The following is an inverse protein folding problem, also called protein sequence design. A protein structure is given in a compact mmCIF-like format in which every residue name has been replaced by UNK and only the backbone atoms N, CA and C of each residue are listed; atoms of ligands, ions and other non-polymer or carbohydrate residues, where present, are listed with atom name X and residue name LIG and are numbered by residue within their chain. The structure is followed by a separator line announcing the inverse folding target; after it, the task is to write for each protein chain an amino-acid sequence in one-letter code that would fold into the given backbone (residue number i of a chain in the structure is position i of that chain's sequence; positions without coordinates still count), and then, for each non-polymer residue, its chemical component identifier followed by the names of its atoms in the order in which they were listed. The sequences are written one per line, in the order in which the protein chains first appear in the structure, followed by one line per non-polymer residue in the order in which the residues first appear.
data_IF_602344285468
#
_entry.id   IF_602344285468
#
_cell.length_a   1.000
_cell.length_b   1.000
_cell.length_c   1.000
_cell.angle_alpha   90.00
_cell.angle_beta   90.00
_cell.angle_gamma   90.00
#
_symmetry.space_group_name_H-M   'P 1'
#
loop_
_entity.id
_entity.type
_entity.pdbx_description
1 polymer ?
#
# COMPACT_ATOMS: atom_id res chain seq x y z
N UNK A 1 5.78 -2.05 17.36
CA UNK A 1 5.23 -4.26 17.38
C UNK A 1 6.43 -4.77 16.90
N UNK A 2 6.33 -5.97 17.91
CA UNK A 2 6.99 -7.24 17.54
C UNK A 2 6.07 -8.26 16.58
N UNK A 3 6.43 -8.51 15.21
CA UNK A 3 5.56 -9.18 14.64
C UNK A 3 6.27 -10.54 14.07
N UNK A 4 5.73 -11.55 14.55
CA UNK A 4 6.68 -12.94 13.60
C UNK A 4 5.44 -13.72 13.57
N UNK A 5 4.87 -14.15 12.39
CA UNK A 5 3.41 -14.82 12.58
C UNK A 5 3.62 -15.93 12.36
N UNK A 6 5.25 -16.33 11.62
CA UNK A 6 5.51 -17.71 11.51
C UNK A 6 5.85 -18.44 13.19
N UNK A 7 6.18 -17.79 13.49
CA UNK A 7 6.14 -18.43 15.62
C UNK A 7 5.01 -18.17 16.20
N UNK A 8 3.83 -17.81 15.15
CA UNK A 8 2.69 -17.69 16.13
C UNK A 8 2.63 -16.30 16.86
N UNK A 9 3.31 -15.28 16.83
CA UNK A 9 3.47 -14.47 17.57
C UNK A 9 3.25 -12.96 17.29
N UNK A 10 2.79 -11.72 17.89
CA UNK A 10 2.82 -10.76 17.84
C UNK A 10 2.44 -10.05 18.92
N UNK A 11 2.82 -8.70 19.32
CA UNK A 11 2.94 -7.87 20.26
C UNK A 11 3.10 -6.28 20.19
N UNK A 12 1.96 -5.75 20.37
CA UNK A 12 1.78 -4.26 19.74
C UNK A 12 2.20 -3.52 21.62
N UNK A 13 2.91 -2.25 21.55
CA UNK A 13 3.00 -1.85 22.52
C UNK A 13 1.78 -0.50 22.88
N UNK A 14 1.10 -1.07 23.89
CA UNK A 14 -0.07 -0.02 24.50
C UNK A 14 -0.96 -0.86 25.72
N UNK A 15 -1.69 -0.42 26.09
CA UNK A 15 -2.93 -1.38 27.09
C UNK A 15 -4.40 -0.60 26.24
N UNK A 16 -5.00 -1.91 26.06
CA UNK A 16 -6.33 -1.51 25.57
C UNK A 16 -7.40 -0.91 27.48
N UNK A 17 -7.00 -1.60 28.42
CA UNK A 17 -7.65 -1.33 29.38
C UNK A 17 -6.52 -0.06 30.24
N UNK A 18 -5.77 0.22 29.41
CA UNK A 18 -4.90 1.40 30.03
C UNK A 18 -5.96 2.73 29.59
N UNK A 19 -6.51 2.43 27.82
CA UNK A 19 -6.83 3.96 27.58
C UNK A 19 -8.31 3.74 27.91
N UNK A 20 -9.10 2.46 28.47
CA UNK A 20 -10.70 2.72 28.39
C UNK A 20 -10.55 2.94 29.90
N UNK A 21 -9.42 2.85 31.10
CA UNK A 21 -9.39 3.90 32.39
C UNK A 21 -9.58 5.24 32.27
N UNK A 22 -8.48 5.69 31.26
CA UNK A 22 -7.73 7.46 31.30
C UNK A 22 -8.47 8.00 30.66
N UNK A 23 -9.61 7.52 29.74
CA UNK A 23 -10.76 8.01 28.44
C UNK A 23 -12.10 7.80 29.51
N UNK A 24 -12.55 6.54 29.60
CA UNK A 24 -13.62 6.22 30.64
C UNK A 24 -14.57 5.58 29.57
N UNK A 25 -13.96 5.20 28.43
CA UNK A 25 -15.01 4.92 26.93
C UNK A 25 -14.42 3.46 26.75
N UNK A 26 -15.21 2.10 26.52
CA UNK A 26 -14.83 0.86 26.35
C UNK A 26 -13.69 1.11 24.85
N UNK A 27 -12.69 0.18 25.08
CA UNK A 27 -11.88 -0.29 24.38
C UNK A 27 -11.75 -1.52 23.35
N UNK A 28 -11.76 -1.42 22.35
CA UNK A 28 -11.56 -2.81 21.35
C UNK A 28 -10.24 -2.73 21.27
N UNK A 29 -9.46 -3.65 21.36
CA UNK A 29 -8.28 -3.98 20.99
C UNK A 29 -7.33 -5.03 20.55
N UNK A 30 -6.46 -5.08 20.00
CA UNK A 30 -5.51 -6.57 19.84
C UNK A 30 -6.53 -7.00 18.23
N UNK A 31 -6.38 -6.18 17.35
CA UNK A 31 -7.09 -7.32 16.43
C UNK A 31 -6.33 -8.14 15.67
N UNK A 32 -4.86 -8.43 15.83
CA UNK A 32 -3.83 -9.46 15.35
C UNK A 32 -3.52 -10.43 15.93
N UNK A 33 -3.80 -10.43 17.21
CA UNK A 33 -3.33 -11.89 18.09
C UNK A 33 -4.00 -13.48 17.48
N UNK A 34 -5.32 -13.00 18.29
CA UNK A 34 -6.57 -14.16 17.06
C UNK A 34 -5.81 -14.43 16.00
N UNK A 35 -5.45 -13.59 15.15
CA UNK A 35 -5.93 -13.97 13.65
C UNK A 35 -4.18 -15.17 13.57
N UNK A 36 -2.91 -14.75 14.07
CA UNK A 36 -2.01 -15.10 14.26
C UNK A 36 -1.83 -16.21 15.01
N UNK A 37 -2.54 -16.28 16.17
CA UNK A 37 -2.92 -17.73 16.71
C UNK A 37 -3.44 -18.94 16.10
N UNK A 38 -4.86 -18.22 15.24
CA UNK A 38 -5.42 -19.18 14.27
C UNK A 38 -4.37 -19.55 13.31
N UNK A 39 -3.03 -19.34 12.88
CA UNK A 39 -2.29 -19.15 11.73
C UNK A 39 -2.49 -18.86 10.53
N UNK A 40 -3.01 -17.30 11.14
CA UNK A 40 -3.16 -16.18 10.19
C UNK A 40 -2.55 -15.40 10.09
N UNK A 41 -1.95 -14.35 9.26
CA UNK A 41 -0.69 -13.31 9.34
C UNK A 41 -0.73 -12.40 10.46
N UNK A 42 -2.31 -11.80 10.52
CA UNK A 42 -2.34 -10.95 12.01
C UNK A 42 -2.15 -9.43 10.53
N UNK A 43 -1.78 -9.90 9.53
CA UNK A 43 -1.67 -8.10 8.42
C UNK A 43 -1.91 -8.76 7.10
N UNK A 44 -2.53 -7.96 6.19
CA UNK A 44 -3.00 -6.86 7.03
C UNK A 44 -4.04 -6.67 7.10
N UNK A 45 -4.74 -5.81 7.94
CA UNK A 45 -6.09 -5.61 8.51
C UNK A 45 -7.27 -5.03 7.83
N UNK A 46 -6.40 -3.91 7.39
CA UNK A 46 -7.31 -3.12 6.26
C UNK A 46 -8.40 -3.37 5.15
N UNK A 47 -8.02 -4.22 4.48
CA UNK A 47 -8.69 -5.12 3.56
C UNK A 47 -10.15 -5.30 3.47
N UNK A 48 -10.19 -5.53 5.12
CA UNK A 48 -11.74 -5.43 5.37
C UNK A 48 -12.75 -4.34 5.32
N UNK A 49 -11.94 -3.15 5.44
CA UNK A 49 -12.67 -2.31 5.85
C UNK A 49 -13.11 -1.59 4.48
N UNK A 50 -11.66 -1.64 2.94
CA UNK A 50 -11.71 -1.67 1.75
C UNK A 50 -13.24 -2.56 0.81
N UNK A 51 -13.15 -3.79 1.44
CA UNK A 51 -14.41 -4.72 0.61
C UNK A 51 -15.92 -4.26 1.10
N UNK A 52 -15.94 -3.19 2.56
CA UNK A 52 -17.50 -3.12 3.05
C UNK A 52 -17.21 -1.83 2.87
N UNK A 53 -16.80 -0.65 3.56
CA UNK A 53 -16.80 0.57 3.39
C UNK A 53 -16.45 1.24 1.92
N UNK A 54 -16.04 0.78 0.86
CA UNK A 54 -15.15 1.17 -0.35
C UNK A 54 -15.37 0.20 -1.52
N UNK A 55 -16.52 -0.41 -1.45
CA UNK A 55 -17.30 -1.44 -2.18
C UNK A 55 -17.61 -1.23 -3.62
N UNK A 56 -17.92 0.22 -3.86
CA UNK A 56 -17.84 0.93 -4.96
C UNK A 56 -16.38 0.57 -6.19
N UNK A 57 -15.42 0.79 -5.21
CA UNK A 57 -13.81 0.47 -6.29
C UNK A 57 -13.67 -1.19 -6.43
N UNK A 58 -13.13 -0.69 -7.45
CA UNK A 58 -12.57 -2.36 -7.88
C UNK A 58 -11.39 -2.78 -7.67
N UNK A 59 -10.79 -1.22 -6.62
CA UNK A 59 -9.47 -1.44 -6.21
C UNK A 59 -9.30 -0.71 -5.33
N UNK A 60 -8.95 -0.91 -4.57
CA UNK A 60 -7.83 0.26 -2.85
C UNK A 60 -6.42 -0.07 -3.30
N UNK A 61 -6.26 1.11 -3.41
CA UNK A 61 -4.31 1.44 -3.55
C UNK A 61 -3.97 2.34 -2.28
N UNK A 62 -3.54 1.96 -1.27
CA UNK A 62 -2.64 2.71 -0.50
C UNK A 62 -1.21 3.47 -0.96
N UNK A 63 -0.81 4.56 -1.06
CA UNK A 63 0.55 4.78 -1.48
C UNK A 63 1.09 5.67 0.12
N UNK A 64 1.74 4.86 0.99
CA UNK A 64 2.56 5.49 2.42
C UNK A 64 3.50 5.34 1.94
N UNK A 65 4.45 4.64 2.86
CA UNK A 65 6.05 4.55 2.49
C UNK A 65 5.67 3.76 1.62
N UNK A 66 5.08 2.68 1.52
CA UNK A 66 4.74 1.75 0.46
C UNK A 66 3.80 1.31 -0.31
N UNK A 67 3.44 0.95 -1.53
CA UNK A 67 2.20 0.87 -1.54
C UNK A 67 1.84 -0.38 -2.10
N UNK A 68 0.21 -0.50 -1.13
CA UNK A 68 -0.39 -1.55 -1.03
C UNK A 68 -1.93 -1.58 -1.79
N UNK A 69 -2.28 -2.66 -2.35
CA UNK A 69 -3.60 -2.80 -3.15
C UNK A 69 -4.15 -4.08 -2.35
N UNK A 70 -5.63 -3.98 -2.59
CA UNK A 70 -6.62 -4.70 -2.22
C UNK A 70 -7.29 -4.77 -2.98
N UNK A 71 -8.38 -5.46 -3.15
CA UNK A 71 -9.52 -6.01 -4.42
C UNK A 71 -10.42 -7.53 -4.34
N UNK A 72 -11.71 -7.51 -5.07
CA UNK A 72 -12.15 -8.97 -4.76
C UNK A 72 -11.07 -9.70 -5.67
N UNK A 73 -11.44 -11.27 -5.91
CA UNK A 73 -10.42 -12.33 -6.10
C UNK A 73 -11.44 -13.49 -6.25
N UNK A 74 -10.86 -14.97 -6.92
CA UNK A 74 -11.14 -16.21 -6.34
C UNK A 74 -9.97 -16.81 -6.20
N UNK A 75 -10.17 -17.21 -4.95
CA UNK A 75 -8.91 -18.10 -4.48
C UNK A 75 -9.77 -20.07 -4.53
N UNK A 76 -8.41 -20.88 -5.12
CA UNK A 76 -8.90 -22.29 -4.56
C UNK A 76 -8.68 -22.74 -3.46
N UNK A 77 -9.81 -23.42 -2.68
CA UNK A 77 -9.82 -23.96 -1.47
C UNK A 77 -10.48 -25.22 -1.58
N UNK A 78 -9.58 -26.43 -1.41
CA UNK A 78 -10.33 -27.54 -1.49
C UNK A 78 -10.91 -28.17 -2.80
N UNK A 79 -10.18 -27.46 -3.68
CA UNK A 79 -10.71 -28.23 -5.00
C UNK A 79 -11.62 -26.91 -5.65
N UNK A 80 -12.17 -26.04 -4.71
CA UNK A 80 -13.43 -24.88 -5.02
C UNK A 80 -12.46 -24.20 -5.43
N UNK A 81 -13.05 -22.83 -6.64
CA UNK A 81 -13.03 -21.42 -6.21
C UNK A 81 -14.22 -20.28 -5.08
N UNK A 82 -13.20 -20.28 -4.30
CA UNK A 82 -13.85 -19.35 -3.35
C UNK A 82 -13.35 -18.07 -3.65
N UNK A 83 -14.49 -16.94 -3.31
CA UNK A 83 -14.46 -15.44 -3.20
C UNK A 83 -13.62 -15.18 -2.02
N UNK A 84 -12.40 -14.32 -2.62
CA UNK A 84 -11.79 -13.68 -1.54
C UNK A 84 -11.28 -12.13 -2.20
N UNK A 85 -10.71 -11.27 -1.02
CA UNK A 85 -9.91 -10.32 -0.81
C UNK A 85 -8.46 -10.21 -0.65
N UNK A 86 -7.93 -10.29 -1.79
CA UNK A 86 -6.69 -10.27 -2.37
C UNK A 86 -6.27 -9.05 -1.92
N UNK A 87 -4.71 -8.73 -1.34
CA UNK A 87 -3.86 -7.78 -0.82
C UNK A 87 -2.54 -7.57 -0.41
N UNK A 88 -1.83 -7.17 -1.31
CA UNK A 88 -0.30 -7.13 -1.41
C UNK A 88 0.26 -5.77 -1.84
N UNK A 89 1.94 -5.85 -1.23
CA UNK A 89 2.66 -4.82 -1.38
C UNK A 89 2.99 -5.13 -3.13
N UNK A 90 3.04 -3.77 -3.50
CA UNK A 90 3.42 -3.43 -4.67
C UNK A 90 4.94 -2.99 -5.37
N UNK A 91 5.62 -1.84 -4.10
CA UNK A 91 6.33 -0.89 -4.51
C UNK A 91 6.47 -0.17 -3.51
N UNK A 92 7.62 0.05 -3.22
CA UNK A 92 8.20 1.07 -2.38
C UNK A 92 7.49 2.32 -2.97
N UNK A 93 7.47 3.71 -2.02
CA UNK A 93 6.98 5.10 -2.59
C UNK A 93 7.42 5.95 -2.06
N UNK A 94 6.43 6.77 -1.22
CA UNK A 94 7.37 7.69 -0.01
C UNK A 94 9.09 7.58 0.61
N UNK A 95 8.96 5.93 0.96
CA UNK A 95 9.97 5.59 1.84
C UNK A 95 11.34 6.36 0.70
N UNK A 96 11.20 5.50 -0.91
CA UNK A 96 12.46 6.16 -1.29
C UNK A 96 12.42 7.85 -1.71
N UNK A 97 11.42 8.16 -2.10
CA UNK A 97 11.27 9.66 -2.81
C UNK A 97 11.23 10.24 -1.60
N UNK A 98 10.79 10.05 -0.47
CA UNK A 98 11.26 11.33 0.91
C UNK A 98 12.77 10.97 1.49
N UNK A 99 13.22 9.67 1.26
CA UNK A 99 14.66 9.25 1.27
C UNK A 99 15.59 10.40 0.27
N UNK A 100 15.63 10.43 -0.29
CA UNK A 100 15.95 11.35 -1.69
C UNK A 100 15.93 13.03 -1.50
N UNK A 101 14.69 13.05 -0.93
CA UNK A 101 14.44 14.55 -0.56
C UNK A 101 15.28 15.69 0.64
N UNK A 102 15.61 14.27 1.76
CA UNK A 102 15.42 14.83 2.47
C UNK A 102 17.23 14.94 2.61
N UNK A 103 18.16 13.75 2.04
CA UNK A 103 19.07 14.87 1.32
C UNK A 103 19.49 16.15 1.18
N UNK A 104 18.73 16.55 0.73
CA UNK A 104 18.51 18.10 -0.05
C UNK A 104 17.78 18.94 0.82
N UNK A 105 17.45 18.54 2.27
CA UNK A 105 17.03 19.17 3.64
C UNK A 105 15.01 19.52 3.21
N UNK A 106 14.28 18.41 2.58
CA UNK A 106 13.19 18.54 2.87
C UNK A 106 12.27 17.30 2.66
N UNK A 107 11.38 16.91 3.50
CA UNK A 107 10.45 16.18 4.42
C UNK A 107 9.90 15.18 2.49
N UNK A 108 9.25 15.72 1.53
CA UNK A 108 9.39 14.95 0.66
C UNK A 108 9.39 15.73 -0.03
N UNK A 109 9.17 15.87 -1.36
CA UNK A 109 8.39 16.08 -3.18
C UNK A 109 7.27 16.20 -2.84
N UNK A 110 7.17 17.83 -2.96
CA UNK A 110 5.31 18.46 -3.23
C UNK A 110 5.07 18.31 -4.84
N UNK A 111 3.92 18.21 -4.63
CA UNK A 111 3.31 18.07 -5.87
C UNK A 111 3.79 17.11 -6.73
N UNK A 112 5.16 16.32 -6.12
CA UNK A 112 5.94 15.98 -7.30
C UNK A 112 6.94 16.44 -7.95
N UNK A 113 6.77 18.02 -7.84
CA UNK A 113 7.90 19.41 -8.66
C UNK A 113 9.42 18.93 -8.80
N UNK A 114 9.75 18.01 -7.84
CA UNK A 114 11.12 18.10 -8.35
C UNK A 114 11.39 16.90 -9.03
N UNK A 115 10.39 15.67 -9.30
CA UNK A 115 10.52 14.61 -10.14
C UNK A 115 10.30 15.30 -11.25
N UNK A 116 9.16 16.28 -11.52
CA UNK A 116 8.26 16.42 -12.34
C UNK A 116 9.61 17.30 -13.78
N UNK A 117 10.63 18.00 -12.78
CA UNK A 117 11.50 18.23 -13.76
C UNK A 117 12.50 17.62 -13.90
N UNK A 118 13.10 16.56 -13.52
CA UNK A 118 13.80 15.41 -14.34
C UNK A 118 13.60 14.67 -15.42
N UNK A 119 14.53 13.85 -16.47
CA UNK A 119 14.21 12.75 -17.35
C UNK A 119 14.55 12.00 -16.60
N UNK A 120 13.64 10.71 -17.21
CA UNK A 120 13.23 9.28 -17.25
C UNK A 120 14.71 8.58 -17.99
N UNK A 121 15.40 8.27 -16.35
CA UNK A 121 16.79 7.33 -17.27
C UNK A 121 16.27 5.62 -17.45
N UNK A 122 15.97 5.14 -18.99
CA UNK A 122 15.67 4.27 -19.39
C UNK A 122 16.62 2.89 -18.90
N UNK A 123 17.86 2.77 -18.71
CA UNK A 123 18.92 1.99 -18.01
C UNK A 123 18.58 1.95 -16.63
N UNK A 124 18.44 3.13 -15.70
CA UNK A 124 17.74 2.80 -14.36
C UNK A 124 16.43 1.87 -14.22
N UNK A 125 15.52 2.45 -15.19
CA UNK A 125 14.24 2.32 -15.22
C UNK A 125 14.27 0.20 -15.25
N UNK A 126 14.78 -0.14 -16.82
CA UNK A 126 15.13 -1.29 -16.89
C UNK A 126 15.49 -2.59 -15.63
N UNK A 127 16.55 -1.46 -14.64
CA UNK A 127 17.09 -2.46 -13.45
C UNK A 127 16.33 -2.22 -12.82
N UNK A 128 15.03 -1.25 -12.29
CA UNK A 128 14.30 -1.56 -11.51
C UNK A 128 13.58 -2.12 -11.65
N UNK A 129 13.15 -2.29 -12.86
CA UNK A 129 11.78 -3.09 -13.16
C UNK A 129 11.96 -4.75 -13.19
N UNK A 130 13.39 -4.90 -13.35
CA UNK A 130 13.76 -6.59 -13.91
C UNK A 130 14.35 -6.62 -11.99
N UNK A 131 14.27 -6.24 -11.12
CA UNK A 131 14.72 -6.56 -9.87
C UNK A 131 13.50 -8.07 -9.28
N UNK A 132 13.92 -9.06 -8.90
CA UNK A 132 13.50 -10.47 -8.56
C UNK A 132 11.93 -10.33 -7.96
N UNK A 133 11.90 -9.37 -6.98
CA UNK A 133 10.38 -8.65 -6.21
C UNK A 133 9.39 -8.85 -6.98
N UNK A 134 9.93 -8.07 -8.72
CA UNK A 134 8.31 -7.38 -9.44
C UNK A 134 7.76 -8.74 -10.20
N UNK A 135 8.71 -9.73 -11.05
CA UNK A 135 8.13 -11.15 -11.41
C UNK A 135 7.77 -11.97 -10.29
N UNK A 136 7.90 -11.84 -9.02
CA UNK A 136 7.16 -12.81 -7.97
C UNK A 136 5.59 -12.71 -8.17
N UNK A 137 5.02 -13.70 -8.16
CA UNK A 137 3.54 -13.91 -8.36
C UNK A 137 2.69 -14.39 -7.22
N UNK A 138 1.75 -14.28 -6.80
CA UNK A 138 0.93 -14.13 -5.36
C UNK A 138 1.10 -12.93 -4.46
N UNK A 139 0.39 -12.77 -2.97
CA UNK A 139 0.60 -12.37 -2.33
C UNK A 139 2.39 -12.20 -1.79
N UNK A 140 2.51 -11.08 -1.73
CA UNK A 140 4.04 -10.44 -1.66
C UNK A 140 4.01 -9.39 -0.46
N UNK A 141 4.87 -9.26 0.51
CA UNK A 141 5.18 -7.75 1.39
C UNK A 141 6.84 -7.31 1.18
N UNK A 142 6.85 -6.22 1.17
CA UNK A 142 8.21 -5.51 1.12
C UNK A 142 8.56 -4.81 2.93
N UNK A 143 9.54 -5.01 3.24
CA UNK A 143 10.45 -4.36 4.31
C UNK A 143 11.34 -3.74 3.42
N UNK A 144 11.81 -2.30 4.86
CA UNK A 144 12.58 -1.35 4.47
C UNK A 144 14.23 -1.74 4.13
N UNK A 145 13.99 -3.28 5.21
CA UNK A 145 15.73 -3.54 4.65
C UNK A 145 16.26 -4.07 3.63
N UNK A 146 14.59 -4.42 2.75
CA UNK A 146 14.86 -4.68 1.15
C UNK A 146 14.90 -3.46 0.25
N UNK A 147 14.40 -2.37 0.34
CA UNK A 147 15.07 -1.38 -0.08
C UNK A 147 16.07 -0.55 0.19
N UNK A 148 16.76 -0.46 1.02
CA UNK A 148 17.89 -0.35 1.88
C UNK A 148 19.37 -1.09 1.05
N UNK A 149 18.47 -2.39 1.00
CA UNK A 149 20.00 -3.19 0.22
C UNK A 149 19.71 -3.50 -1.40
N UNK A 150 18.77 -3.10 -1.61
CA UNK A 150 18.40 -3.27 -3.62
C UNK A 150 18.29 -2.12 -4.18
N UNK A 151 16.90 -1.28 -3.60
CA UNK A 151 16.65 0.17 -4.45
C UNK A 151 17.44 1.33 -4.07
N UNK A 152 18.02 1.37 -2.89
CA UNK A 152 18.71 2.66 -2.64
C UNK A 152 20.14 2.55 -3.68
N UNK A 153 20.59 1.26 -3.20
CA UNK A 153 22.18 1.19 -3.64
C UNK A 153 22.09 1.02 -4.98
N UNK A 154 21.02 0.32 -5.85
CA UNK A 154 20.92 0.67 -7.42
C UNK A 154 20.71 1.90 -8.22
N UNK A 155 19.50 2.88 -7.45
CA UNK A 155 19.61 4.19 -7.96
C UNK A 155 20.70 5.10 -7.76
N UNK A 156 21.70 4.59 -6.77
CA UNK A 156 22.97 5.59 -6.22
C UNK A 156 24.22 5.08 -7.36
N UNK A 157 23.89 4.11 -7.70
CA UNK A 157 24.94 3.49 -8.77
C UNK A 157 25.01 4.06 -10.25
N UNK A 158 24.05 4.76 -10.17
CA UNK A 158 24.22 5.73 -11.33
C UNK A 158 24.12 7.19 -10.96
N UNK A 159 25.32 7.83 -11.90
CA UNK A 159 25.27 9.25 -11.51
C UNK A 159 24.46 10.44 -12.29
N UNK A 160 23.34 10.33 -11.73
CA UNK A 160 22.08 11.06 -11.88
C UNK A 160 22.34 12.43 -11.14
N UNK A 161 20.76 13.18 -11.60
CA UNK A 161 20.81 14.41 -10.76
C UNK A 161 19.53 13.69 -10.08
N UNK A 162 19.16 14.72 -8.67
CA UNK A 162 17.80 14.34 -8.14
C UNK A 162 16.81 14.49 -8.62
N UNK A 163 16.46 15.02 -9.58
CA UNK A 163 15.59 15.23 -10.47
C UNK A 163 15.10 13.98 -11.37
N UNK A 164 16.50 13.74 -11.66
CA UNK A 164 16.45 12.20 -12.91
C UNK A 164 16.21 11.17 -11.72
N UNK A 165 16.52 10.63 -10.76
CA UNK A 165 16.35 9.88 -9.94
C UNK A 165 15.16 9.60 -9.29
N UNK A 166 14.32 10.55 -9.05
CA UNK A 166 12.97 11.12 -8.33
C UNK A 166 11.86 10.90 -9.88
N UNK A 167 12.22 10.91 -10.97
CA UNK A 167 11.59 10.86 -12.21
C UNK A 167 11.66 9.17 -12.41
N UNK A 168 12.72 8.90 -12.59
CA UNK A 168 12.51 7.62 -12.99
C UNK A 168 12.16 6.75 -12.03
N UNK A 169 12.08 7.01 -10.58
CA UNK A 169 11.52 6.12 -9.63
C UNK A 169 9.86 6.28 -9.45
N UNK A 170 9.59 7.37 -10.51
CA UNK A 170 7.96 7.72 -9.81
C UNK A 170 7.28 6.75 -11.20
N UNK A 171 8.34 7.01 -12.49
CA UNK A 171 8.01 5.92 -13.46
C UNK A 171 7.95 4.65 -13.21
N UNK A 172 8.79 4.43 -12.28
CA UNK A 172 8.88 2.69 -11.85
C UNK A 172 7.62 2.50 -11.00
N UNK A 173 7.27 3.05 -10.53
CA UNK A 173 6.21 3.03 -9.61
C UNK A 173 4.65 2.69 -10.57
N UNK A 174 4.97 3.72 -11.57
CA UNK A 174 3.96 3.87 -12.10
C UNK A 174 3.55 2.67 -12.95
N UNK A 175 4.84 2.11 -13.43
CA UNK A 175 4.48 0.90 -14.29
C UNK A 175 4.29 -0.48 -13.23
N UNK A 176 4.99 -0.17 -12.11
CA UNK A 176 4.38 -1.42 -11.34
C UNK A 176 2.99 -1.48 -10.45
N UNK A 177 2.71 0.12 -10.78
CA UNK A 177 0.99 -0.24 -10.24
C UNK A 177 0.50 -0.26 -11.07
N UNK A 178 0.48 -0.15 -12.44
CA UNK A 178 -0.39 -0.11 -14.00
C UNK A 178 0.02 -1.98 -14.04
N UNK A 179 0.87 -2.38 -14.07
CA UNK A 179 0.83 -3.96 -14.56
C UNK A 179 0.00 -4.68 -13.28
N UNK A 180 -0.63 -4.24 -12.06
CA UNK A 180 -1.78 -4.88 -11.45
C UNK A 180 -2.92 -4.90 -11.24
N UNK A 181 -2.85 -3.85 -12.28
CA UNK A 181 -4.62 -3.64 -12.65
C UNK A 181 -5.19 -3.85 -14.10
N UNK A 182 -6.10 -4.58 -13.91
CA UNK A 182 -6.73 -4.92 -15.18
C UNK A 182 -7.79 -4.21 -15.47
N UNK A 183 -8.45 -3.77 -16.56
CA UNK A 183 -9.47 -3.28 -17.03
C UNK A 183 -10.82 -3.89 -16.24
N UNK A 184 -12.25 -3.46 -16.43
CA UNK A 184 -13.29 -4.44 -16.04
C UNK A 184 -13.41 -5.65 -17.39
N UNK A 185 -14.69 -6.53 -17.03
CA UNK A 185 -14.80 -7.60 -18.21
C UNK A 185 -15.42 -6.60 -19.05
N UNK A 186 -16.02 -5.92 -19.34
CA UNK A 186 -16.64 -5.03 -20.03
C UNK A 186 -16.37 -3.77 -20.79
N UNK A 187 -14.84 -3.86 -20.34
CA UNK A 187 -14.08 -3.18 -21.27
C UNK A 187 -13.88 -1.67 -20.52
N UNK A 188 -14.91 -1.44 -20.11
CA UNK A 188 -14.66 0.00 -19.18
C UNK A 188 -13.45 0.16 -17.86
N UNK A 189 -13.26 0.92 -17.91
CA UNK A 189 -11.62 1.63 -16.67
C UNK A 189 -12.06 0.73 -15.57
N UNK A 190 -11.21 0.40 -14.48
CA UNK A 190 -11.20 -0.02 -13.40
C UNK A 190 -11.29 1.32 -12.39
N UNK A 191 -12.13 1.18 -11.36
CA UNK A 191 -12.55 2.37 -10.70
C UNK A 191 -10.95 2.16 -9.63
N UNK A 192 -10.03 2.81 -8.89
CA UNK A 192 -9.08 2.88 -7.92
C UNK A 192 -9.20 3.42 -7.65
N UNK A 193 -9.57 3.47 -5.89
CA UNK A 193 -9.13 4.29 -4.74
C UNK A 193 -7.55 4.74 -4.49
N UNK A 194 -7.27 5.85 -4.44
CA UNK A 194 -6.19 6.10 -4.13
C UNK A 194 -6.10 7.02 -2.52
N UNK A 195 -5.54 6.52 -1.82
CA UNK A 195 -5.46 6.94 -0.43
C UNK A 195 -3.48 6.87 0.13
N UNK A 196 -3.64 7.40 1.23
CA UNK A 196 -1.96 7.40 1.72
C UNK A 196 -1.31 8.59 1.02
N UNK A 197 -0.21 9.23 1.71
CA UNK A 197 0.68 10.48 1.15
C UNK A 197 0.72 10.40 -0.21
N UNK A 198 1.28 9.76 -1.22
CA UNK A 198 1.60 9.64 -2.07
C UNK A 198 0.56 9.85 -3.23
N UNK A 199 -0.75 10.37 -2.70
CA UNK A 199 -2.29 10.27 -3.55
C UNK A 199 -2.07 11.46 -4.16
N UNK A 200 -1.20 12.38 -3.31
CA UNK A 200 -1.19 13.92 -3.30
C UNK A 200 -0.17 14.20 -4.42
N UNK A 201 0.75 13.22 -4.90
CA UNK A 201 2.01 13.58 -5.59
C UNK A 201 1.54 13.43 -7.23
N UNK A 202 0.82 14.87 -7.85
CA UNK A 202 0.87 14.80 -8.72
C UNK A 202 1.21 14.41 -9.90
N UNK A 203 2.42 14.65 -9.77
CA UNK A 203 3.40 13.89 -10.98
C UNK A 203 3.44 12.36 -10.90
N UNK A 204 3.55 11.98 -9.75
CA UNK A 204 3.26 10.05 -9.63
C UNK A 204 2.05 9.87 -10.19
N UNK A 205 0.72 10.62 -9.79
CA UNK A 205 -0.73 9.94 -10.06
C UNK A 205 -0.99 10.34 -11.80
N UNK A 206 -0.01 11.58 -12.24
CA UNK A 206 0.15 11.96 -14.26
C UNK A 206 0.88 10.79 -14.65
N UNK A 207 1.85 10.12 -14.31
CA UNK A 207 2.54 8.97 -14.99
C UNK A 207 1.52 7.23 -14.80
N UNK A 208 1.75 7.29 -13.41
CA UNK A 208 -0.20 6.39 -12.99
C UNK A 208 -0.93 6.38 -14.01
N UNK A 209 -1.35 7.44 -14.55
CA UNK A 209 -2.86 7.74 -15.30
C UNK A 209 -2.00 7.53 -16.67
N UNK A 210 -0.45 7.60 -17.21
CA UNK A 210 0.06 7.55 -18.68
C UNK A 210 0.05 6.24 -18.72
N UNK A 211 0.41 5.13 -17.71
CA UNK A 211 0.82 4.14 -17.57
C UNK A 211 -0.15 2.96 -17.72
N UNK A 212 -1.24 3.34 -17.25
CA UNK A 212 -2.35 2.74 -16.78
C UNK A 212 -3.78 3.38 -17.19
N UNK A 213 -3.89 3.51 -18.90
CA UNK A 213 -4.94 4.17 -19.21
C UNK A 213 -6.27 3.49 -18.96
N UNK A 214 -6.52 1.96 -18.32
CA UNK A 214 -7.92 1.40 -18.39
C UNK A 214 -8.21 1.28 -16.92
N UNK A 215 -7.33 2.29 -15.69
CA UNK A 215 -7.48 2.86 -14.57
C UNK A 215 -8.46 4.07 -14.76
N UNK A 216 -9.10 4.48 -13.54
CA UNK A 216 -9.74 5.74 -13.63
C UNK A 216 -9.34 5.67 -11.80
N UNK A 217 -8.26 6.58 -11.81
CA UNK A 217 -7.74 7.17 -10.14
C UNK A 217 -9.02 7.88 -9.73
N UNK A 218 -9.11 7.58 -8.54
CA UNK A 218 -10.19 8.45 -7.35
C UNK A 218 -9.39 8.52 -6.30
N UNK A 219 -9.02 10.13 -6.16
CA UNK A 219 -8.86 10.37 -4.49
C UNK A 219 -9.77 11.19 -4.49
N UNK A 220 -9.80 10.47 -2.81
CA UNK A 220 -11.51 11.17 -2.33
C UNK A 220 -10.85 12.51 -1.78
N UNK A 221 -12.14 13.20 -0.70
CA UNK A 221 -11.36 14.21 -0.26
C UNK A 221 -10.61 13.65 1.10
N UNK A 222 -9.54 14.73 1.34
CA UNK A 222 -8.52 14.94 2.22
C UNK A 222 -8.85 14.40 3.55
N UNK A 223 -9.89 14.40 4.21
CA UNK A 223 -10.28 13.66 5.22
C UNK A 223 -10.12 11.86 5.51
N UNK A 224 -10.95 11.36 4.04
CA UNK A 224 -10.80 10.20 3.81
C UNK A 224 -9.73 9.95 3.69
N UNK A 225 -8.65 10.17 2.94
CA UNK A 225 -7.46 10.18 2.80
C UNK A 225 -6.42 9.92 3.85
N UNK A 226 -6.47 10.38 4.56
CA UNK A 226 -5.55 10.84 5.88
C UNK A 226 -6.44 10.17 7.01
N UNK A 227 -7.28 9.57 7.25
CA UNK A 227 -8.15 9.19 8.54
C UNK A 227 -8.87 7.79 7.70
N UNK A 228 -8.80 6.88 6.63
CA UNK A 228 -8.99 5.55 6.10
C UNK A 228 -8.47 4.77 7.12
N UNK A 229 -7.56 4.64 7.28
CA UNK A 229 -6.78 3.47 8.44
C UNK A 229 -7.37 3.35 10.19
N UNK A 230 -7.82 5.15 10.59
CA UNK A 230 -8.26 5.04 11.29
C UNK A 230 -10.00 4.84 11.47
N UNK A 231 -10.38 5.33 10.39
CA UNK A 231 -11.77 4.88 10.01
C UNK A 231 -11.96 3.24 10.05
N UNK A 232 -10.92 2.64 9.49
CA UNK A 232 -11.02 0.62 9.01
C UNK A 232 -10.95 0.26 10.45
N UNK A 233 -9.70 0.74 11.29
CA UNK A 233 -10.12 0.20 12.65
C UNK A 233 -11.07 0.35 13.75
N UNK A 234 -11.93 1.57 13.45
CA UNK A 234 -13.00 1.87 14.09
C UNK A 234 -14.37 0.81 13.84
N UNK A 235 -14.24 0.30 12.17
CA UNK A 235 -15.08 -0.51 11.59
C UNK A 235 -14.77 -1.81 12.50
N UNK A 236 -13.52 -2.13 12.58
CA UNK A 236 -12.62 -3.50 12.96
C UNK A 236 -13.51 -3.40 14.53
N UNK A 237 -13.28 -2.88 15.36
CA UNK A 237 -13.80 -2.75 16.64
C UNK A 237 -15.24 -2.41 16.47
N UNK A 238 -16.43 -1.78 15.93
CA UNK A 238 -17.72 -2.04 15.40
C UNK A 238 -18.15 -3.39 15.01
N UNK A 239 -17.58 -4.42 14.01
CA UNK A 239 -17.91 -5.55 13.80
C UNK A 239 -17.55 -6.64 15.09
N UNK A 240 -16.32 -6.11 15.67
CA UNK A 240 -16.14 -7.08 17.17
C UNK A 240 -17.66 -7.07 17.99
N UNK A 241 -17.84 -5.46 18.25
CA UNK A 241 -19.26 -5.15 19.19
C UNK A 241 -20.22 -5.79 18.93
N UNK A 242 -20.30 -6.29 17.08
CA UNK A 242 -21.76 -6.91 16.89
C UNK A 242 -21.69 -8.39 16.93
N UNK A 243 -20.45 -9.14 17.34
CA UNK A 243 -20.05 -10.22 16.92
C UNK A 243 -19.87 -11.14 15.48
N UNK A 244 -19.82 -9.76 14.96
CA UNK A 244 -18.98 -9.90 13.36
C UNK A 244 -17.39 -10.41 12.49
N UNK A 245 -17.46 -11.72 12.06
CA UNK A 245 -16.04 -11.32 11.56
C UNK A 245 -15.01 -10.53 11.13
N UNK A 246 -14.33 -9.72 12.02
CA UNK A 246 -13.59 -8.64 12.23
C UNK A 246 -12.04 -8.65 11.38
N UNK A 247 -11.70 -10.20 10.76
CA UNK A 247 -10.32 -10.54 9.94
C UNK A 247 -10.53 -10.99 8.40
N UNK A 248 -9.88 -11.28 7.67
CA UNK A 248 -10.43 -11.69 6.39
C UNK A 248 -8.88 -12.59 6.13
#
# INVERSE_FOLDING_TARGET
IFHQPAIRFTTQIGSGAGIAAESGVDCVCDFRTTDVALHGQGAPLVPIGDKWLFAEYDYCLNMGGFSNISFNSTVERNGERVPARLAYDISPVNYVLNYYMRQVGKDYDKDGETASGGEVCGKLLDALNALPFYSATGPKSLGREWVEAEIIPLIDSYNLSLEDKLATFCEHIAIQIGAKISAREDGTRSKVLLTGGGAFNKYLVERMQANAPQCLYCIPDKQTVNFKEALSFAFLGALFMLDLPNCM
#
